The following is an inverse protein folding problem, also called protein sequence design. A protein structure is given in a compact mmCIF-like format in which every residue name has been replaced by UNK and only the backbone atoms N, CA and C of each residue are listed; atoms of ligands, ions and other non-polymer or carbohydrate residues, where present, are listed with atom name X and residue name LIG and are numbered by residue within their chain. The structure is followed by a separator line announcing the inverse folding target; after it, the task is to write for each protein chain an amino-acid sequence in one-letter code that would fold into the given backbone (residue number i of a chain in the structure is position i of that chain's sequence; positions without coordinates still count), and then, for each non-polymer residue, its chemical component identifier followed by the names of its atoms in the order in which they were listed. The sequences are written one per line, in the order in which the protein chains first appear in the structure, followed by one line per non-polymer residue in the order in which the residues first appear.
data_IF_253001754440
#
_entry.id   IF_253001754440
#
_cell.length_a   1.000
_cell.length_b   1.000
_cell.length_c   1.000
_cell.angle_alpha   90.00
_cell.angle_beta   90.00
_cell.angle_gamma   90.00
#
_symmetry.space_group_name_H-M   'P 1'
#
loop_
_entity.id
_entity.type
_entity.pdbx_description
1 polymer ?
#
# COMPACT_ATOMS: atom_id res chain seq x y z
N UNK A 1 -3.54 -0.88 9.24
CA UNK A 1 -4.12 0.99 8.61
C UNK A 1 -5.18 1.52 8.83
N UNK A 2 -6.11 0.32 8.75
CA UNK A 2 -7.38 0.62 9.10
C UNK A 2 -8.15 1.76 10.47
N UNK A 3 -7.46 1.60 11.26
CA UNK A 3 -7.56 2.37 12.72
C UNK A 3 -6.84 3.27 12.60
N UNK A 4 -5.63 3.49 11.78
CA UNK A 4 -4.99 5.13 11.24
C UNK A 4 -6.14 5.61 11.05
N UNK A 5 -7.19 5.17 10.01
CA UNK A 5 -7.44 6.60 9.42
C UNK A 5 -8.57 7.52 10.53
N UNK A 6 -8.63 7.27 11.67
CA UNK A 6 -9.42 8.01 12.64
C UNK A 6 -8.57 8.83 13.30
N UNK A 7 -7.16 8.60 12.94
CA UNK A 7 -6.30 10.08 13.33
C UNK A 7 -5.94 10.99 12.65
N UNK A 8 -6.52 10.65 11.38
CA UNK A 8 -6.57 11.90 10.36
C UNK A 8 -7.35 12.11 10.27
N UNK A 9 -7.75 13.53 10.65
CA UNK A 9 -9.22 14.48 10.17
C UNK A 9 -9.29 14.57 8.83
N UNK A 10 -10.03 13.57 8.26
CA UNK A 10 -10.28 13.79 6.87
C UNK A 10 -11.58 13.45 6.35
N UNK A 11 -12.08 14.45 5.53
CA UNK A 11 -13.86 14.31 4.90
C UNK A 11 -13.75 13.60 3.66
N UNK A 12 -13.00 13.07 3.00
CA UNK A 12 -12.89 12.70 1.66
C UNK A 12 -14.02 12.81 1.06
N UNK A 13 -14.21 13.46 -0.05
CA UNK A 13 -14.80 13.14 -1.41
C UNK A 13 -15.36 12.06 -2.40
N UNK A 14 -13.68 12.09 -2.11
CA UNK A 14 -13.22 11.05 -3.56
C UNK A 14 -11.71 10.46 -2.81
N UNK A 15 -11.53 8.62 -2.88
CA UNK A 15 -10.77 8.23 -2.54
C UNK A 15 -10.13 7.40 -3.44
N UNK A 16 -8.83 7.03 -3.77
CA UNK A 16 -8.59 6.43 -5.29
C UNK A 16 -8.12 4.81 -4.03
N UNK A 17 -8.54 3.78 -4.45
CA UNK A 17 -8.05 2.55 -3.48
C UNK A 17 -6.95 2.02 -4.58
N UNK A 18 -5.93 1.58 -4.65
CA UNK A 18 -4.70 1.22 -5.58
C UNK A 18 -4.66 -0.23 -5.03
N UNK A 19 -4.78 -0.71 -6.03
CA UNK A 19 -4.57 -2.43 -5.95
C UNK A 19 -6.12 -2.77 -5.27
N UNK A 20 -7.07 -2.32 -4.98
CA UNK A 20 -8.29 -2.56 -4.03
C UNK A 20 -8.15 -4.16 -4.27
N UNK A 21 -8.59 -5.07 -5.14
CA UNK A 21 -9.06 -6.27 -4.78
C UNK A 21 -7.67 -7.25 -4.27
N UNK A 22 -6.56 -6.81 -4.13
CA UNK A 22 -5.91 -7.70 -2.79
C UNK A 22 -5.45 -6.86 -1.99
N UNK A 23 -5.42 -5.38 -1.78
CA UNK A 23 -5.53 -5.00 -0.67
C UNK A 23 -6.41 -4.87 0.54
N UNK A 24 -7.68 -5.37 0.15
CA UNK A 24 -8.89 -5.43 0.66
C UNK A 24 -9.12 -4.36 1.61
N UNK A 25 -9.43 -2.95 1.18
CA UNK A 25 -9.85 -1.92 1.93
C UNK A 25 -10.91 -1.45 1.60
N UNK A 26 -11.47 -2.49 0.93
CA UNK A 26 -12.73 -1.98 0.82
C UNK A 26 -13.91 -1.73 1.91
N UNK A 27 -14.02 -2.67 2.61
CA UNK A 27 -14.96 -2.58 3.86
C UNK A 27 -14.66 -2.06 4.93
N UNK A 28 -12.97 -1.29 5.37
CA UNK A 28 -12.76 -0.53 6.11
C UNK A 28 -12.87 0.98 5.68
N UNK A 29 -12.89 1.21 4.21
CA UNK A 29 -13.15 2.48 3.49
C UNK A 29 -14.55 3.12 3.37
N UNK A 30 -15.41 2.33 3.56
CA UNK A 30 -16.59 1.71 3.51
C UNK A 30 -17.50 2.72 4.71
N UNK A 31 -16.48 1.85 5.74
CA UNK A 31 -16.95 2.41 7.04
C UNK A 31 -16.59 3.60 7.60
N UNK A 32 -15.17 3.95 7.44
CA UNK A 32 -14.89 5.19 7.18
C UNK A 32 -15.40 6.65 6.92
N UNK A 33 -15.62 6.11 5.49
CA UNK A 33 -16.02 7.36 4.36
C UNK A 33 -17.26 7.08 3.80
N UNK A 34 -18.50 6.73 4.21
CA UNK A 34 -19.46 6.10 3.48
C UNK A 34 -20.12 6.87 2.43
N UNK A 35 -20.11 8.30 2.25
CA UNK A 35 -20.39 9.29 1.04
C UNK A 35 -19.41 9.04 0.08
N UNK A 36 -17.96 8.89 0.20
CA UNK A 36 -16.66 9.34 -0.26
C UNK A 36 -17.21 8.23 -1.72
N UNK A 37 -17.03 9.14 -3.05
CA UNK A 37 -16.85 8.14 -4.19
C UNK A 37 -15.41 7.90 -4.15
N UNK A 38 -15.66 6.30 -4.39
CA UNK A 38 -14.40 5.45 -4.65
C UNK A 38 -13.75 4.74 -6.31
N UNK A 39 -12.25 5.44 -6.33
CA UNK A 39 -12.07 5.07 -8.07
C UNK A 39 -10.90 3.68 -7.26
N UNK A 40 -11.10 2.29 -7.89
CA UNK A 40 -10.10 1.33 -7.56
C UNK A 40 -9.62 1.28 -8.62
N UNK A 41 -8.03 1.35 -8.99
CA UNK A 41 -6.95 0.93 -9.77
C UNK A 41 -6.38 -0.21 -9.68
N UNK A 42 -6.83 -1.59 -10.77
CA UNK A 42 -6.30 -2.11 -10.74
C UNK A 42 -5.04 -2.32 -11.86
N UNK A 43 -3.92 -3.89 -11.33
CA UNK A 43 -3.32 -4.12 -12.15
C UNK A 43 -3.23 -4.00 -13.61
N UNK A 44 -4.48 -5.41 -14.01
CA UNK A 44 -4.55 -6.18 -15.26
C UNK A 44 -6.16 -5.61 -15.00
N UNK A 45 -6.57 -5.97 -16.28
CA UNK A 45 -8.10 -6.07 -16.54
C UNK A 45 -8.65 -7.35 -16.04
N UNK A 46 -8.14 -8.39 -16.00
CA UNK A 46 -8.62 -9.64 -15.06
C UNK A 46 -9.48 -8.76 -13.40
N UNK A 47 -8.24 -8.55 -13.00
CA UNK A 47 -8.15 -7.74 -11.25
C UNK A 47 -9.65 -6.98 -11.24
N UNK A 48 -9.81 -6.12 -12.50
CA UNK A 48 -10.84 -5.03 -13.04
C UNK A 48 -12.21 -5.82 -12.84
N UNK A 49 -12.29 -6.69 -13.50
CA UNK A 49 -13.62 -7.59 -13.83
C UNK A 49 -14.01 -8.00 -12.34
N UNK A 50 -12.63 -8.59 -11.16
CA UNK A 50 -13.05 -9.02 -10.05
C UNK A 50 -13.17 -8.22 -9.29
N UNK A 51 -12.38 -6.73 -9.10
CA UNK A 51 -13.32 -5.88 -8.23
C UNK A 51 -14.60 -5.10 -8.76
N UNK A 52 -15.11 -5.24 -10.33
CA UNK A 52 -16.33 -4.80 -10.52
C UNK A 52 -17.46 -5.62 -9.93
N UNK A 53 -16.81 -6.88 -9.97
CA UNK A 53 -17.85 -7.69 -9.22
C UNK A 53 -18.73 -7.36 -7.90
N UNK A 54 -17.52 -7.81 -7.56
CA UNK A 54 -17.55 -7.16 -5.97
C UNK A 54 -17.90 -6.14 -5.50
N UNK A 55 -17.99 -5.37 -6.26
CA UNK A 55 -18.60 -3.45 -6.35
C UNK A 55 -19.38 -3.53 -6.55
N UNK A 56 -20.14 -4.05 -7.12
CA UNK A 56 -21.51 -4.87 -8.00
C UNK A 56 -22.58 -4.48 -6.72
N UNK A 57 -23.15 -3.45 -6.53
CA UNK A 57 -24.68 -3.16 -5.78
C UNK A 57 -25.56 -3.71 -6.60
N UNK A 58 -26.84 -4.68 -6.53
CA UNK A 58 -27.90 -4.98 -7.19
C UNK A 58 -28.73 -3.89 -7.48
N UNK A 59 -29.21 -3.84 -8.82
CA UNK A 59 -29.83 -2.64 -8.97
C UNK A 59 -31.23 -2.11 -8.87
N UNK A 60 -31.54 -3.31 -7.89
CA UNK A 60 -33.36 -3.17 -6.89
C UNK A 60 -32.63 -2.90 -5.56
N UNK A 61 -31.01 -2.67 -5.45
CA UNK A 61 -30.91 -2.05 -3.88
C UNK A 61 -31.01 -0.15 -3.92
N UNK A 62 -31.44 0.20 -2.79
CA UNK A 62 -31.39 1.15 -2.54
C UNK A 62 -29.99 2.33 -2.50
N UNK A 63 -29.25 1.35 -2.02
CA UNK A 63 -27.66 2.21 -2.39
C UNK A 63 -26.95 1.97 -3.80
N UNK A 64 -27.80 1.12 -4.78
CA UNK A 64 -27.69 1.64 -5.78
C UNK A 64 -27.71 2.89 -6.42
N UNK A 65 -29.06 3.25 -6.11
CA UNK A 65 -29.01 4.69 -6.14
C UNK A 65 -28.99 6.03 -5.58
N UNK A 66 -28.55 5.77 -4.85
CA UNK A 66 -28.70 6.85 -3.53
C UNK A 66 -27.14 7.02 -2.94
N UNK A 67 -26.45 5.75 -2.84
CA UNK A 67 -24.81 5.06 -2.45
C UNK A 67 -23.81 6.34 -3.16
N UNK A 68 -22.65 6.08 -3.06
CA UNK A 68 -21.50 6.44 -3.41
C UNK A 68 -21.07 5.95 -4.38
N UNK A 69 -20.48 6.35 -5.94
CA UNK A 69 -19.87 5.87 -7.16
C UNK A 69 -18.65 5.42 -6.48
N UNK A 70 -18.70 3.46 -7.25
CA UNK A 70 -17.73 2.86 -7.08
C UNK A 70 -17.13 2.76 -8.66
N UNK A 71 -16.07 3.27 -9.17
CA UNK A 71 -15.35 3.22 -10.60
C UNK A 71 -14.62 1.92 -10.32
N UNK A 72 -14.14 1.55 -11.51
CA UNK A 72 -12.79 0.63 -11.63
C UNK A 72 -11.80 0.35 -12.66
N UNK A 73 -10.66 0.86 -12.74
CA UNK A 73 -9.93 1.31 -13.86
C UNK A 73 -8.72 1.09 -14.10
N UNK A 74 -7.93 0.24 -15.04
CA UNK A 74 -6.96 -0.69 -14.75
C UNK A 74 -6.19 0.78 -15.01
N UNK A 75 -4.94 0.05 -13.95
CA UNK A 75 -3.25 1.12 -13.63
C UNK A 75 -2.88 1.73 -15.04
N UNK A 76 -2.96 1.40 -16.13
CA UNK A 76 -2.64 1.62 -18.01
C UNK A 76 -3.21 3.20 -18.26
N UNK A 77 -4.51 2.84 -17.32
CA UNK A 77 -5.03 4.02 -18.24
C UNK A 77 -4.94 5.73 -17.50
N UNK A 78 -5.55 6.29 -18.27
CA UNK A 78 -5.43 8.07 -17.86
C UNK A 78 -6.51 8.21 -16.49
N UNK A 79 -5.83 8.67 -15.03
CA UNK A 79 -6.64 8.58 -14.45
C UNK A 79 -7.25 10.01 -14.21
N UNK A 80 -8.35 10.59 -14.55
CA UNK A 80 -9.00 11.62 -14.33
C UNK A 80 -9.44 11.85 -13.21
N UNK A 81 -8.87 13.60 -13.04
CA UNK A 81 -9.42 14.35 -11.65
C UNK A 81 -8.58 13.96 -10.16
N UNK A 82 -8.87 14.61 -9.21
CA UNK A 82 -7.61 14.79 -8.00
C UNK A 82 -8.45 13.91 -6.95
N UNK A 83 -8.13 13.15 -5.80
CA UNK A 83 -8.54 13.02 -4.47
C UNK A 83 -7.98 13.67 -3.64
N UNK A 84 -9.00 13.26 -2.86
CA UNK A 84 -8.46 13.53 -0.98
C UNK A 84 -7.63 12.40 -0.40
N UNK A 85 -7.73 11.40 -0.40
CA UNK A 85 -6.87 10.30 0.32
C UNK A 85 -6.87 9.02 -1.32
N UNK A 86 -5.36 8.86 -1.26
CA UNK A 86 -4.74 7.44 -1.67
C UNK A 86 -4.45 6.60 -0.79
N UNK A 87 -5.60 5.29 -1.26
CA UNK A 87 -4.91 4.43 -0.13
C UNK A 87 -4.09 2.71 -0.63
N UNK A 88 -3.41 2.72 -0.64
CA UNK A 88 -2.64 1.39 -0.95
C UNK A 88 -1.66 0.41 -0.17
N UNK A 89 -2.85 -0.02 0.03
CA UNK A 89 -2.42 -1.98 1.15
C UNK A 89 -1.58 -2.80 0.50
N UNK A 90 -0.43 -2.95 1.03
CA UNK A 90 0.30 -3.95 0.62
C UNK A 90 0.75 -3.99 -0.72
N UNK A 91 0.87 -3.10 -1.34
CA UNK A 91 1.33 -2.29 -2.86
C UNK A 91 2.75 -1.77 -2.96
N UNK A 92 3.54 -1.31 -2.53
CA UNK A 92 5.21 -0.74 -2.53
C UNK A 92 5.97 -1.64 -2.82
N UNK A 93 5.96 -3.23 -1.63
CA UNK A 93 7.10 -4.09 -1.92
C UNK A 93 6.55 -4.65 -3.57
N UNK A 94 5.40 -4.89 -3.93
CA UNK A 94 5.44 -5.26 -5.39
C UNK A 94 5.78 -4.73 -6.61
N UNK A 95 6.56 -3.42 -6.42
CA UNK A 95 6.51 -2.20 -7.35
C UNK A 95 8.10 -2.55 -7.84
N UNK A 96 8.32 -2.34 -8.82
CA UNK A 96 9.30 -2.56 -9.50
C UNK A 96 10.17 -0.89 -9.04
N UNK A 97 9.55 0.03 -9.57
CA UNK A 97 10.10 1.49 -8.96
C UNK A 97 8.94 2.08 -8.61
N UNK A 98 9.24 2.14 -7.03
CA UNK A 98 8.60 2.49 -5.90
C UNK A 98 8.21 3.63 -6.01
N UNK A 99 9.24 4.94 -6.26
CA UNK A 99 9.57 6.41 -6.24
C UNK A 99 8.90 6.84 -7.02
N UNK A 100 8.50 6.40 -8.75
CA UNK A 100 8.05 6.51 -9.71
C UNK A 100 6.21 6.28 -9.19
N UNK A 101 5.87 5.25 -8.82
CA UNK A 101 4.27 5.16 -7.90
C UNK A 101 4.23 6.05 -6.87
N UNK A 102 5.01 6.69 -6.13
CA UNK A 102 4.67 7.34 -5.11
C UNK A 102 4.18 8.92 -6.33
N UNK A 103 5.61 9.39 -6.81
CA UNK A 103 5.27 10.45 -7.89
C UNK A 103 3.51 10.60 -8.10
N UNK A 104 3.29 9.40 -9.11
CA UNK A 104 2.21 9.60 -9.48
C UNK A 104 1.32 9.53 -8.51
N UNK A 105 0.81 9.10 -7.19
CA UNK A 105 -0.09 9.02 -5.99
C UNK A 105 0.10 10.69 -5.98
N UNK A 106 1.21 11.10 -5.87
CA UNK A 106 1.29 12.95 -5.59
C UNK A 106 0.61 13.76 -6.43
N UNK A 107 0.68 12.98 -7.97
CA UNK A 107 0.14 13.54 -8.80
C UNK A 107 -1.72 13.80 -9.07
N UNK A 108 -2.23 12.50 -8.75
CA UNK A 108 -3.68 12.35 -8.30
C UNK A 108 -4.53 12.60 -7.01
N UNK A 109 -3.09 13.49 -6.04
CA UNK A 109 -3.88 14.03 -4.65
C UNK A 109 -4.17 15.78 -5.00
N UNK A 110 -4.90 16.27 -4.55
CA UNK A 110 -5.06 17.41 -4.36
C UNK A 110 -4.23 17.80 -3.09
N UNK A 111 -4.05 19.31 -3.25
CA UNK A 111 -3.79 19.90 -2.38
C UNK A 111 -4.27 19.34 -0.76
N UNK A 112 -3.26 19.21 0.10
CA UNK A 112 -3.91 18.70 1.31
C UNK A 112 -4.38 17.05 1.48
N UNK A 113 -4.59 16.40 0.19
CA UNK A 113 -4.64 15.16 0.32
C UNK A 113 -3.31 14.40 0.83
N UNK A 114 -4.35 13.21 1.15
CA UNK A 114 -3.30 12.48 1.78
C UNK A 114 -2.89 11.19 1.85
N UNK A 115 -1.79 10.75 1.29
CA UNK A 115 -1.54 9.05 1.10
C UNK A 115 -1.55 8.38 2.34
N UNK A 116 -1.89 7.13 2.38
CA UNK A 116 -2.19 6.05 3.24
C UNK A 116 -1.65 4.80 2.24
N UNK A 117 -0.59 4.04 2.75
CA UNK A 117 0.23 2.87 2.65
C UNK A 117 0.43 1.89 3.36
N UNK A 118 0.37 0.35 2.62
CA UNK A 118 1.50 -0.60 4.19
C UNK A 118 1.75 -1.13 2.71
N UNK A 119 2.99 -1.91 3.20
CA UNK A 119 4.40 -2.47 2.31
C UNK A 119 4.74 -3.86 3.60
N UNK A 120 5.83 -4.62 2.87
CA UNK A 120 6.34 -5.17 3.87
C UNK A 120 7.79 -4.78 4.16
N UNK A 121 8.06 -4.56 4.67
CA UNK A 121 9.94 -4.08 5.33
C UNK A 121 10.99 -5.10 4.86
N UNK A 122 12.58 -4.85 4.99
CA UNK A 122 13.55 -6.00 5.22
C UNK A 122 12.91 -7.37 6.62
N UNK A 123 12.92 -6.86 7.52
CA UNK A 123 12.56 -8.02 8.78
C UNK A 123 11.61 -8.88 7.68
N UNK A 124 10.79 -8.89 6.86
CA UNK A 124 9.88 -10.10 6.81
C UNK A 124 10.91 -11.18 5.98
N UNK A 125 10.19 -12.72 6.42
CA UNK A 125 10.75 -13.94 5.86
C UNK A 125 11.88 -14.08 6.07
N UNK A 126 12.75 -13.69 7.42
CA UNK A 126 13.94 -13.50 7.91
C UNK A 126 14.44 -14.65 8.29
N UNK A 127 13.37 -15.70 8.46
CA UNK A 127 14.02 -16.92 8.58
C UNK A 127 13.56 -17.99 7.66
N UNK A 128 13.25 -17.81 7.04
CA UNK A 128 13.68 -18.06 5.48
C UNK A 128 14.67 -17.81 4.51
N UNK A 129 14.98 -16.53 4.51
CA UNK A 129 16.33 -15.95 4.45
C UNK A 129 17.41 -16.61 5.25
N UNK A 130 17.51 -16.95 6.23
CA UNK A 130 18.53 -17.78 7.12
C UNK A 130 18.42 -18.96 6.70
N UNK A 131 17.55 -19.96 5.95
CA UNK A 131 17.58 -20.69 5.99
C UNK A 131 18.24 -21.26 4.78
N UNK A 132 18.10 -20.45 3.52
CA UNK A 132 18.41 -20.37 2.09
C UNK A 132 19.70 -19.60 2.28
N UNK A 133 20.32 -18.57 3.14
CA UNK A 133 21.63 -18.61 2.89
C UNK A 133 22.39 -20.04 3.83
N UNK A 134 22.09 -20.36 4.88
CA UNK A 134 22.54 -21.39 5.60
C UNK A 134 22.74 -23.01 4.55
N UNK A 135 22.14 -22.60 3.42
CA UNK A 135 22.29 -24.01 2.48
C UNK A 135 22.90 -23.64 1.17
N UNK A 136 23.46 -22.12 1.04
CA UNK A 136 24.22 -21.40 -0.39
C UNK A 136 23.21 -21.57 -1.47
N UNK A 137 22.01 -21.50 -0.81
CA UNK A 137 21.03 -21.29 -2.02
C UNK A 137 20.44 -19.65 -2.30
N UNK A 138 19.79 -19.86 -4.08
CA UNK A 138 19.94 -18.22 -4.07
C UNK A 138 18.84 -17.62 -2.83
N UNK A 139 18.01 -16.65 -3.60
CA UNK A 139 17.50 -15.51 -2.34
C UNK A 139 16.26 -16.40 -2.77
N UNK A 140 15.47 -16.59 -1.46
CA UNK A 140 13.88 -16.84 -1.60
C UNK A 140 13.18 -15.45 -1.69
N UNK A 141 13.42 -14.80 -1.70
CA UNK A 141 12.49 -13.23 -2.06
C UNK A 141 13.07 -12.23 -2.60
N UNK A 142 12.48 -11.25 -2.49
CA UNK A 142 12.79 -10.12 -3.39
C UNK A 142 13.61 -9.20 -1.85
N UNK A 143 14.46 -8.26 -2.16
CA UNK A 143 14.69 -7.41 -1.10
C UNK A 143 13.41 -6.50 -0.41
N UNK A 144 13.00 -5.91 0.38
CA UNK A 144 12.61 -4.94 0.94
C UNK A 144 13.13 -3.72 1.16
N UNK A 145 12.33 -3.06 1.03
CA UNK A 145 12.62 -1.27 1.14
C UNK A 145 12.44 -1.26 2.68
N UNK A 146 13.94 -0.39 2.87
CA UNK A 146 13.23 0.19 4.99
C UNK A 146 12.72 1.49 4.97
N UNK A 147 12.00 1.05 6.29
CA UNK A 147 11.11 2.40 6.66
C UNK A 147 11.70 3.54 6.05
N UNK A 148 13.32 3.89 6.46
CA UNK A 148 13.74 5.14 6.46
C UNK A 148 13.90 5.41 5.00
N UNK A 149 14.36 4.73 4.00
CA UNK A 149 14.09 4.86 2.67
C UNK A 149 13.30 5.39 2.23
N UNK A 150 11.90 4.49 2.54
CA UNK A 150 10.69 4.81 1.98
C UNK A 150 10.23 6.13 2.69
N UNK A 151 10.53 6.59 3.57
CA UNK A 151 10.48 8.07 4.15
C UNK A 151 11.17 9.15 3.16
N UNK A 152 12.26 8.88 2.61
CA UNK A 152 13.39 9.52 2.05
C UNK A 152 12.45 9.87 0.58
N UNK A 153 12.18 8.63 0.13
CA UNK A 153 11.54 8.26 -1.20
C UNK A 153 9.98 9.21 -1.08
N UNK A 154 9.14 9.65 -0.08
CA UNK A 154 8.21 10.13 -0.04
C UNK A 154 8.56 12.02 -0.38
N UNK A 155 9.51 11.80 0.68
CA UNK A 155 9.92 13.59 0.85
C UNK A 155 10.42 13.96 -0.96
N UNK A 156 10.92 13.20 -1.83
CA UNK A 156 11.54 13.35 -3.18
C UNK A 156 10.83 13.10 -4.20
N UNK A 157 9.01 12.36 -4.20
CA UNK A 157 8.50 12.72 -4.38
C UNK A 157 7.28 13.70 -3.77
N UNK A 158 7.92 14.43 -3.32
CA UNK A 158 6.72 15.85 -3.20
C UNK A 158 5.76 16.27 -1.81
N UNK A 159 6.42 14.92 -1.24
CA UNK A 159 5.26 14.47 -0.31
C UNK A 159 5.89 15.34 1.06
N UNK A 160 4.88 16.02 2.17
CA UNK A 160 5.54 16.72 3.27
C UNK A 160 5.05 15.23 4.74
N UNK A 161 5.32 15.79 5.68
CA UNK A 161 5.22 15.42 7.00
C UNK A 161 4.84 14.18 7.00
N UNK A 162 5.72 13.19 6.31
CA UNK A 162 5.80 11.59 6.41
C UNK A 162 5.85 10.85 7.58
N UNK A 163 4.84 9.92 8.20
CA UNK A 163 4.96 9.19 9.44
C UNK A 163 5.06 8.18 8.91
N UNK A 164 6.20 7.35 9.38
CA UNK A 164 6.16 6.19 9.06
C UNK A 164 5.97 5.29 10.27
N UNK A 165 5.27 4.13 10.52
CA UNK A 165 5.31 2.90 11.52
C UNK A 165 5.79 1.59 11.51
N UNK A 166 6.13 0.60 12.09
CA UNK A 166 6.40 -0.90 11.51
C UNK A 166 6.00 -1.44 12.85
N UNK A 167 5.43 -2.74 12.30
CA UNK A 167 5.22 -4.01 13.28
C UNK A 167 5.73 -5.25 12.48
N UNK A 168 5.67 -6.15 13.45
CA UNK A 168 6.26 -7.18 13.23
C UNK A 168 5.09 -8.60 13.56
N UNK A 169 4.31 -9.36 12.52
CA UNK A 169 3.58 -10.30 12.51
C UNK A 169 4.42 -11.34 12.34
N UNK A 170 3.97 -12.25 13.23
CA UNK A 170 4.32 -13.59 13.53
C UNK A 170 2.91 -14.50 12.70
N UNK A 171 3.29 -15.52 11.35
CA UNK A 171 2.45 -16.35 10.86
C UNK A 171 2.76 -18.24 11.56
N UNK A 172 1.68 -18.89 11.93
CA UNK A 172 2.08 -19.87 11.85
C UNK A 172 1.45 -21.24 11.12
N UNK A 173 2.07 -22.18 10.74
CA UNK A 173 1.97 -22.95 10.06
C UNK A 173 2.11 -24.48 10.78
N UNK A 174 1.27 -25.21 10.36
CA UNK A 174 0.61 -26.25 11.04
C UNK A 174 1.94 -27.39 10.53
N UNK A 175 2.04 -27.29 9.24
CA UNK A 175 3.26 -28.09 8.13
C UNK A 175 3.96 -27.35 7.10
N UNK A 176 5.31 -27.51 6.75
CA UNK A 176 6.09 -27.52 5.96
C UNK A 176 5.35 -27.27 4.61
N UNK A 177 4.25 -28.62 4.28
CA UNK A 177 2.86 -28.17 2.99
C UNK A 177 2.38 -27.06 2.96
N UNK A 178 1.77 -26.71 4.00
CA UNK A 178 0.50 -25.30 4.26
C UNK A 178 1.41 -24.62 4.27
N UNK A 179 2.70 -24.04 4.67
CA UNK A 179 3.47 -22.95 4.56
C UNK A 179 3.59 -22.58 3.37
N UNK A 180 4.24 -23.61 2.20
CA UNK A 180 4.52 -23.45 0.40
C UNK A 180 3.34 -23.14 -0.04
N UNK A 181 2.09 -23.68 0.36
CA UNK A 181 0.97 -23.73 -0.32
C UNK A 181 0.59 -22.05 -0.05
N UNK A 182 0.47 -21.14 0.42
CA UNK A 182 0.37 -20.01 1.00
C UNK A 182 1.15 -19.06 0.71
N UNK A 183 2.23 -19.50 0.85
CA UNK A 183 3.44 -18.72 0.24
C UNK A 183 3.42 -18.33 -1.28
N UNK A 184 2.88 -19.35 -2.05
CA UNK A 184 2.51 -19.42 -3.78
C UNK A 184 1.68 -18.20 -3.80
N UNK A 185 0.58 -18.70 -2.85
CA UNK A 185 -0.89 -17.91 -2.88
C UNK A 185 -0.45 -16.19 -2.70
N UNK A 186 1.11 -15.59 -2.15
CA UNK A 186 0.90 -14.69 -1.73
C UNK A 186 1.85 -13.99 -3.16
N UNK A 187 1.81 -14.83 -4.19
CA UNK A 187 3.04 -14.29 -4.98
C UNK A 187 3.97 -14.69 -5.38
N UNK A 188 4.83 -14.95 -6.20
CA UNK A 188 6.02 -15.33 -6.74
C UNK A 188 7.27 -14.41 -6.19
N UNK A 189 8.31 -15.03 -6.25
CA UNK A 189 9.67 -14.64 -6.20
C UNK A 189 10.46 -13.57 -7.08
N UNK A 190 10.41 -12.57 -7.13
CA UNK A 190 10.74 -11.68 -7.60
C UNK A 190 12.16 -11.03 -7.63
N UNK A 191 12.89 -12.11 -6.83
CA UNK A 191 14.23 -11.41 -6.19
C UNK A 191 15.32 -11.50 -7.75
N UNK A 192 15.92 -10.81 -8.48
CA UNK A 192 16.81 -11.21 -9.43
C UNK A 192 17.79 -12.20 -9.22
N UNK A 193 18.41 -12.15 -8.29
CA UNK A 193 19.10 -13.87 -8.21
C UNK A 193 18.59 -15.04 -7.86
N UNK A 194 17.00 -15.10 -7.91
CA UNK A 194 16.43 -16.74 -7.66
C UNK A 194 16.73 -17.95 -8.62
N UNK A 195 16.56 -18.34 -8.21
CA UNK A 195 16.89 -19.86 -8.68
C UNK A 195 16.09 -19.44 -10.57
N UNK A 196 16.90 -19.71 -11.57
CA UNK A 196 16.21 -19.32 -12.68
C UNK A 196 15.42 -20.45 -13.39
N UNK A 197 15.62 -21.92 -12.93
CA UNK A 197 14.94 -22.99 -13.45
C UNK A 197 13.60 -23.48 -12.55
N UNK A 198 13.51 -24.90 -13.08
CA UNK A 198 12.80 -25.65 -12.39
C UNK A 198 12.96 -26.27 -10.91
N UNK A 199 12.45 -26.62 -9.89
CA UNK A 199 13.39 -27.33 -8.86
C UNK A 199 12.90 -28.49 -8.48
N UNK A 200 13.94 -29.84 -8.92
CA UNK A 200 13.94 -31.10 -8.65
C UNK A 200 13.49 -31.57 -7.68
N UNK A 201 12.15 -32.66 -7.46
CA UNK A 201 11.71 -33.26 -6.27
C UNK A 201 12.25 -33.35 -4.94
N UNK A 202 13.75 -33.50 -5.39
CA UNK A 202 14.82 -33.70 -4.58
C UNK A 202 15.25 -32.61 -4.10
N UNK A 203 15.22 -31.50 -4.22
CA UNK A 203 15.18 -30.17 -3.48
C UNK A 203 14.51 -29.57 -2.86
N UNK A 204 13.06 -30.23 -3.11
CA UNK A 204 11.62 -29.61 -2.58
C UNK A 204 11.62 -30.77 -1.53
N UNK A 205 11.70 -32.03 -1.50
CA UNK A 205 12.07 -32.99 -0.02
C UNK A 205 13.36 -31.82 1.05
N UNK A 206 14.36 -31.82 0.78
CA UNK A 206 15.23 -31.16 1.19
C UNK A 206 14.65 -30.29 1.78
N UNK A 207 13.93 -28.74 1.19
CA UNK A 207 13.39 -28.19 1.53
C UNK A 207 12.56 -28.06 2.97
N UNK A 208 11.46 -29.19 2.12
CA UNK A 208 10.81 -29.57 3.11
C UNK A 208 11.05 -30.33 4.86
N UNK A 209 12.19 -31.26 4.75
CA UNK A 209 13.09 -31.49 6.00
C UNK A 209 13.72 -30.35 7.14
N UNK A 210 14.26 -29.39 5.83
CA UNK A 210 14.75 -27.88 6.50
C UNK A 210 13.85 -27.01 7.23
N UNK A 211 12.82 -27.37 6.90
CA UNK A 211 11.64 -26.22 7.01
C UNK A 211 10.93 -26.99 8.53
N UNK A 212 10.90 -28.54 8.04
CA UNK A 212 10.30 -29.12 9.45
C UNK A 212 11.44 -28.98 10.85
N UNK A 213 12.57 -29.34 10.34
CA UNK A 213 13.69 -28.73 11.78
C UNK A 213 13.79 -26.80 12.09
N UNK A 214 12.79 -26.11 11.55
CA UNK A 214 12.86 -25.50 12.08
C UNK A 214 10.97 -24.74 13.04
N UNK A 215 10.76 -26.13 12.93
CA UNK A 215 9.50 -26.02 13.69
C UNK A 215 9.29 -25.90 15.30
N UNK A 216 8.98 -24.70 16.18
CA UNK A 216 8.69 -24.38 17.33
C UNK A 216 8.69 -25.71 18.30
N UNK A 217 8.55 -25.54 19.68
CA UNK A 217 8.26 -26.65 20.80
C UNK A 217 6.74 -27.10 20.69
N UNK A 218 5.85 -26.22 20.03
CA UNK A 218 4.68 -26.67 19.59
C UNK A 218 4.07 -27.32 18.28
N UNK A 219 5.49 -27.90 17.46
CA UNK A 219 5.32 -28.53 16.47
C UNK A 219 5.18 -27.49 14.87
N UNK A 220 4.89 -25.98 15.35
CA UNK A 220 4.34 -25.31 14.35
C UNK A 220 5.53 -24.39 13.80
N UNK A 221 5.59 -24.18 12.26
CA UNK A 221 6.79 -23.09 11.81
C UNK A 221 6.09 -21.69 12.14
N UNK A 222 6.92 -20.93 12.09
CA UNK A 222 7.19 -19.40 12.33
C UNK A 222 7.79 -18.75 11.49
N UNK A 223 6.89 -17.38 10.76
CA UNK A 223 7.90 -16.79 9.60
C UNK A 223 6.98 -15.37 10.13
N UNK A 224 8.41 -14.63 10.03
CA UNK A 224 7.93 -13.00 10.48
C UNK A 224 7.70 -12.55 9.18
N UNK A 225 6.58 -11.42 9.33
CA UNK A 225 6.33 -10.54 8.11
C UNK A 225 6.62 -9.03 9.27
N UNK A 226 7.25 -8.00 8.67
CA UNK A 226 7.77 -6.78 8.70
C UNK A 226 6.71 -5.92 7.92
N UNK A 227 5.90 -5.51 8.71
CA UNK A 227 4.81 -4.65 7.89
C UNK A 227 4.72 -3.24 8.57
N UNK A 228 5.42 -2.35 7.52
CA UNK A 228 5.24 -0.89 7.08
C UNK A 228 4.19 -0.21 6.71
N UNK A 229 3.77 0.91 7.32
CA UNK A 229 2.73 1.62 7.52
C UNK A 229 3.28 3.06 7.16
N UNK A 230 2.86 3.68 6.48
CA UNK A 230 2.72 5.17 5.77
C UNK A 230 1.78 6.07 5.93
N UNK A 231 2.16 7.11 6.20
CA UNK A 231 0.92 8.69 5.54
C UNK A 231 2.01 9.54 5.35
N UNK A 232 1.44 10.26 4.36
CA UNK A 232 1.95 11.97 3.69
C UNK A 232 1.12 12.79 3.41
N UNK A 233 1.46 13.96 3.51
CA UNK A 233 -0.11 14.84 3.11
C UNK A 233 0.76 15.82 1.63
N UNK A 234 -0.01 15.73 0.89
CA UNK A 234 0.49 16.92 -0.24
C UNK A 234 0.36 17.88 0.16
N UNK A 235 1.56 18.79 0.17
CA UNK A 235 1.76 20.20 0.94
C UNK A 235 0.61 21.43 -0.27
N UNK A 236 0.67 22.44 -0.08
CA UNK A 236 0.80 23.43 -0.86
C UNK A 236 2.02 23.95 -1.56
N UNK A 237 2.43 24.45 -2.72
CA UNK A 237 3.28 24.76 -3.27
C UNK A 237 4.28 25.82 -2.39
N UNK A 238 5.40 25.42 -1.81
CA UNK A 238 5.73 26.51 -1.31
C UNK A 238 6.06 27.86 -2.46
N UNK A 239 5.80 28.90 -2.48
CA UNK A 239 6.39 30.37 -3.04
C UNK A 239 8.04 30.05 -3.27
N UNK A 240 8.39 30.13 -4.22
CA UNK A 240 10.04 29.80 -4.86
C UNK A 240 10.64 30.99 -3.77
N UNK A 241 11.93 30.95 -3.40
CA UNK A 241 12.43 32.88 -2.63
C UNK A 241 12.50 33.17 -3.94
N UNK A 242 12.28 34.17 -3.63
CA UNK A 242 12.31 35.60 -5.08
C UNK A 242 11.24 35.50 -6.25
N UNK A 243 10.03 35.06 -6.34
CA UNK A 243 8.93 34.74 -6.59
C UNK A 243 8.15 36.25 -5.71
N UNK A 244 8.09 37.10 -6.08
CA UNK A 244 6.83 38.08 -5.54
C UNK A 244 5.50 37.30 -5.03
N UNK A 245 5.68 37.88 -3.80
CA UNK A 245 4.30 36.80 -3.51
C UNK A 245 3.09 37.71 -3.82
N UNK A 246 1.94 37.61 -4.84
CA UNK A 246 1.26 38.64 -5.12
C UNK A 246 -0.04 38.26 -4.22
N UNK A 247 -0.25 39.10 -3.40
CA UNK A 247 -1.43 38.95 -1.98
C UNK A 247 -2.70 39.77 -2.94
N UNK A 248 -3.77 39.14 -3.17
CA UNK A 248 -4.73 39.77 -3.69
C UNK A 248 -5.10 40.86 -2.94
N UNK A 249 -5.86 41.96 -3.08
CA UNK A 249 -6.62 43.05 -2.47
C UNK A 249 -7.60 42.68 -1.65
N UNK A 250 -8.19 41.96 -1.87
CA UNK A 250 -9.27 41.04 -1.11
C UNK A 250 -8.93 39.79 0.04
N UNK A 251 -8.19 39.52 -0.05
CA UNK A 251 -7.07 38.52 0.80
C UNK A 251 -6.47 39.23 1.94
N UNK A 252 -5.79 40.55 1.40
CA UNK A 252 -5.38 41.32 2.51
C UNK A 252 -6.46 42.21 3.41
N UNK A 253 -7.59 42.45 2.33
CA UNK A 253 -8.71 43.10 2.94
C UNK A 253 -8.94 42.05 4.24
N UNK A 254 -9.48 40.89 3.92
CA UNK A 254 -10.07 39.59 4.84
C UNK A 254 -8.81 39.41 5.68
N UNK A 255 -7.24 39.48 6.05
CA UNK A 255 -6.64 39.78 7.29
C UNK A 255 -6.45 40.74 8.05
N UNK A 256 -6.81 41.85 7.28
CA UNK A 256 -7.21 42.90 7.89
C UNK A 256 -8.45 42.99 9.01
N UNK A 257 -9.53 42.42 8.37
CA UNK A 257 -10.96 42.27 8.94
C UNK A 257 -11.10 40.86 10.08
N UNK A 258 -9.99 39.92 10.25
CA UNK A 258 -10.01 38.98 11.12
C UNK A 258 -9.11 39.27 11.95
N UNK A 259 -7.88 39.94 12.33
CA UNK A 259 -7.36 40.86 13.40
C UNK A 259 -7.63 42.52 13.26
N UNK A 260 -8.85 42.37 14.59
CA UNK A 260 -9.18 44.23 15.14
C UNK A 260 -8.05 44.30 15.80
N UNK A 261 -7.25 45.21 15.99
CA UNK A 261 -6.08 46.47 16.45
C UNK A 261 -6.63 45.97 18.23
N UNK A 262 -5.68 45.19 18.47
CA UNK A 262 -6.18 45.41 20.46
C UNK A 262 -6.06 46.74 20.44
#
# INVERSE_FOLDING_TARGET
MAERLRVIRLAPQRVIEWWGFTGAGAVSLQAAYPQAQRLIIEPTGELCQRSRVLSCTPWWSVQHWRGPRVEVQEESSEIAGQAQLVWANMVLHAQVDPLALMARWHDLLQTDGVVMFSCLGPGSLVELRRLYAGLSWPEPAAAFVDMHDLGDMLVQAGFAAPVLDQETLTLHWASPRALLVELRGMGVNAAPHRHAGLRTPRWRERLTNELSALAGPDGRLRLSFEVVYGHAFKAQPRARPGEPTRVSLEDMRAMVRSHPAR
#
